data_IF_819132738928
#
_entry.id   IF_819132738928
#
_cell.length_a   1.000
_cell.length_b   1.000
_cell.length_c   1.000
_cell.angle_alpha   90.00
_cell.angle_beta   90.00
_cell.angle_gamma   90.00
#
_symmetry.space_group_name_H-M   'P 1'
#
loop_
_entity.id
_entity.type
_entity.pdbx_description
1 polymer ?
#
# COMPACT_ATOMS: atom_id res chain seq x y z
N UNK A 1 -49.38 -41.98 -35.29
CA UNK A 1 -49.44 -40.52 -35.11
C UNK A 1 -49.93 -39.58 -33.96
N UNK A 2 -49.26 -39.98 -32.55
CA UNK A 2 -49.66 -39.21 -31.77
C UNK A 2 -48.61 -38.99 -30.92
N UNK A 3 -47.54 -39.58 -31.04
CA UNK A 3 -46.52 -39.07 -30.00
C UNK A 3 -45.14 -38.02 -30.81
N UNK A 4 -45.53 -37.69 -31.93
CA UNK A 4 -44.76 -36.05 -32.39
C UNK A 4 -45.67 -34.93 -32.32
N UNK A 5 -46.83 -35.10 -31.62
CA UNK A 5 -47.80 -33.90 -31.23
C UNK A 5 -47.10 -33.18 -29.64
N UNK A 6 -46.83 -33.93 -28.70
CA UNK A 6 -46.29 -33.98 -27.62
C UNK A 6 -44.79 -32.57 -27.47
N UNK A 7 -43.93 -32.84 -28.17
CA UNK A 7 -43.15 -32.27 -28.25
C UNK A 7 -42.84 -31.23 -28.41
N UNK A 8 -43.76 -30.79 -29.90
CA UNK A 8 -44.45 -29.28 -29.98
C UNK A 8 -44.58 -28.57 -29.21
N UNK A 9 -45.52 -28.40 -29.09
CA UNK A 9 -46.22 -27.88 -27.43
C UNK A 9 -45.17 -27.78 -26.33
N UNK A 10 -44.00 -28.72 -26.15
CA UNK A 10 -43.11 -28.26 -24.98
C UNK A 10 -42.68 -27.09 -25.18
N UNK A 11 -42.02 -27.20 -26.48
CA UNK A 11 -40.99 -26.74 -27.13
C UNK A 11 -41.87 -24.89 -27.33
N UNK A 12 -42.98 -25.07 -27.38
CA UNK A 12 -43.13 -23.75 -27.71
C UNK A 12 -43.63 -23.30 -26.35
N UNK A 13 -44.28 -23.83 -24.97
CA UNK A 13 -44.29 -23.17 -23.79
C UNK A 13 -43.16 -22.97 -23.27
N UNK A 14 -41.55 -23.53 -23.45
CA UNK A 14 -40.50 -22.92 -22.71
C UNK A 14 -40.59 -21.78 -23.77
N UNK A 15 -40.61 -21.30 -24.61
CA UNK A 15 -40.24 -19.96 -25.85
C UNK A 15 -40.87 -19.25 -25.13
N UNK A 16 -42.06 -19.20 -25.12
CA UNK A 16 -43.41 -18.45 -24.63
C UNK A 16 -43.03 -17.60 -23.15
N UNK A 17 -42.26 -18.78 -22.31
CA UNK A 17 -42.04 -18.27 -20.75
C UNK A 17 -40.48 -17.39 -20.97
N UNK A 18 -39.64 -17.96 -21.87
CA UNK A 18 -38.85 -17.22 -22.51
C UNK A 18 -38.71 -16.02 -22.44
N UNK A 19 -39.92 -15.44 -23.35
CA UNK A 19 -39.96 -14.57 -24.32
C UNK A 19 -40.71 -13.42 -23.18
N UNK A 20 -41.84 -13.91 -22.38
CA UNK A 20 -42.60 -13.08 -21.33
C UNK A 20 -41.44 -12.76 -20.26
N UNK A 21 -40.47 -13.70 -20.10
CA UNK A 21 -39.14 -13.01 -18.54
C UNK A 21 -38.34 -12.24 -19.13
N UNK A 22 -37.87 -12.05 -20.96
CA UNK A 22 -37.41 -10.83 -21.41
C UNK A 22 -37.93 -9.67 -21.39
N UNK A 23 -39.56 -9.76 -21.94
CA UNK A 23 -39.75 -8.65 -21.83
C UNK A 23 -40.28 -7.80 -20.24
N UNK A 24 -40.61 -8.38 -19.53
CA UNK A 24 -40.67 -8.49 -18.04
C UNK A 24 -39.01 -7.66 -17.65
N UNK A 25 -37.96 -8.27 -17.93
CA UNK A 25 -36.70 -7.86 -17.36
C UNK A 25 -36.71 -5.99 -18.07
N UNK A 26 -37.46 -6.41 -19.48
CA UNK A 26 -37.07 -4.70 -20.32
C UNK A 26 -38.17 -4.05 -19.93
N UNK A 27 -39.02 -4.29 -19.60
CA UNK A 27 -40.36 -3.27 -18.87
C UNK A 27 -39.30 -2.11 -17.60
N UNK A 28 -39.28 -2.94 -17.14
CA UNK A 28 -37.81 -2.26 -15.45
C UNK A 28 -36.56 -1.57 -16.25
N UNK A 29 -36.69 -1.13 -17.10
CA UNK A 29 -35.18 -1.03 -17.41
C UNK A 29 -34.93 0.31 -18.67
N UNK A 30 -35.83 1.69 -18.08
CA UNK A 30 -36.04 2.69 -18.65
C UNK A 30 -35.25 3.39 -17.93
N UNK A 31 -34.24 4.65 -18.46
CA UNK A 31 -33.62 5.51 -17.89
C UNK A 31 -34.14 6.74 -17.81
N UNK A 32 -34.68 7.14 -16.23
CA UNK A 32 -35.56 8.21 -16.04
C UNK A 32 -34.07 9.37 -15.23
N UNK A 33 -33.83 10.63 -16.44
CA UNK A 33 -33.08 11.59 -16.51
C UNK A 33 -32.88 12.76 -14.81
N UNK A 34 -32.18 13.28 -14.76
CA UNK A 34 -32.14 14.31 -13.88
C UNK A 34 -32.11 14.43 -12.62
N UNK A 35 -30.31 14.83 -11.92
CA UNK A 35 -30.04 16.32 -11.15
C UNK A 35 -30.18 15.96 -9.71
N UNK A 36 -28.99 16.33 -8.94
CA UNK A 36 -29.50 16.67 -7.49
C UNK A 36 -29.70 16.51 -6.41
N UNK A 37 -28.70 15.92 -5.29
CA UNK A 37 -28.87 16.60 -4.26
C UNK A 37 -27.89 15.70 -3.13
N UNK A 38 -26.78 16.61 -2.53
CA UNK A 38 -26.36 15.61 -1.43
C UNK A 38 -27.33 15.59 -0.05
N UNK A 39 -27.00 13.98 -0.22
CA UNK A 39 -27.42 13.77 1.63
C UNK A 39 -26.39 12.61 1.99
N UNK A 40 -26.47 12.87 3.16
CA UNK A 40 -25.79 11.57 4.35
C UNK A 40 -26.23 10.29 4.16
N UNK A 41 -25.97 9.27 3.06
CA UNK A 41 -26.60 7.51 3.65
C UNK A 41 -25.78 6.99 4.22
N UNK A 42 -26.29 6.80 5.37
CA UNK A 42 -25.52 5.88 6.88
C UNK A 42 -26.24 3.97 6.15
N UNK A 43 -25.75 3.76 6.03
CA UNK A 43 -26.53 2.42 5.32
C UNK A 43 -25.92 0.66 6.19
N UNK A 44 -26.70 0.10 7.08
CA UNK A 44 -27.29 -0.96 7.50
C UNK A 44 -26.15 -1.99 7.10
N UNK A 45 -26.08 -2.93 8.25
CA UNK A 45 -25.34 -4.24 8.07
C UNK A 45 -25.75 -5.17 6.99
N UNK A 46 -24.39 -5.49 6.79
CA UNK A 46 -24.38 -7.39 5.85
C UNK A 46 -24.36 -8.20 7.08
N UNK A 47 -25.55 -8.72 7.47
CA UNK A 47 -25.21 -10.23 8.08
C UNK A 47 -25.27 -11.12 6.74
N UNK A 48 -24.57 -12.27 7.48
CA UNK A 48 -24.70 -13.53 6.14
C UNK A 48 -23.45 -13.41 4.96
N UNK A 49 -22.46 -13.64 5.78
CA UNK A 49 -21.39 -14.70 4.51
C UNK A 49 -21.31 -15.85 5.36
N UNK A 50 -22.28 -17.52 5.78
CA UNK A 50 -22.06 -17.93 6.08
C UNK A 50 -21.08 -18.72 5.87
N UNK A 51 -20.49 -19.14 7.21
CA UNK A 51 -18.86 -19.88 7.41
C UNK A 51 -19.10 -21.40 7.04
N UNK A 52 -18.69 -22.03 5.82
CA UNK A 52 -18.77 -23.38 5.19
C UNK A 52 -17.63 -23.72 6.19
N UNK A 53 -17.81 -24.66 7.39
CA UNK A 53 -16.67 -25.59 8.19
C UNK A 53 -15.39 -25.49 7.43
N UNK A 54 -14.39 -24.70 7.54
CA UNK A 54 -12.99 -25.06 7.38
C UNK A 54 -12.59 -24.84 8.87
N UNK A 55 -12.62 -26.12 9.97
CA UNK A 55 -11.45 -25.89 10.64
C UNK A 55 -9.87 -26.21 10.37
N UNK A 56 -9.35 -24.99 9.79
CA UNK A 56 -7.98 -24.83 9.43
C UNK A 56 -7.30 -24.21 10.67
N UNK A 57 -6.74 -24.50 11.76
CA UNK A 57 -5.83 -23.79 12.05
C UNK A 57 -5.07 -22.57 11.68
N UNK A 58 -5.53 -21.24 11.61
CA UNK A 58 -4.62 -20.20 11.61
C UNK A 58 -4.97 -19.59 12.57
N UNK A 59 -3.96 -19.85 13.31
CA UNK A 59 -3.29 -18.70 14.41
C UNK A 59 -3.08 -17.34 14.02
N UNK A 60 -4.20 -16.09 14.19
CA UNK A 60 -3.94 -15.23 13.58
C UNK A 60 -2.74 -14.33 13.91
N UNK A 61 -1.63 -14.81 13.65
CA UNK A 61 -0.27 -14.08 14.08
C UNK A 61 -0.24 -12.46 14.35
N UNK A 62 -0.40 -12.44 15.68
CA UNK A 62 -0.55 -11.10 16.39
C UNK A 62 1.08 -10.60 16.29
N UNK A 63 1.00 -8.97 15.49
CA UNK A 63 1.63 -8.45 15.48
C UNK A 63 3.20 -8.17 17.28
N UNK A 64 4.17 -8.69 17.03
CA UNK A 64 4.98 -8.32 18.35
C UNK A 64 5.48 -7.27 18.25
N UNK A 65 4.69 -6.14 18.72
CA UNK A 65 5.60 -4.65 18.55
C UNK A 65 6.49 -4.21 19.75
N UNK A 66 7.62 -3.68 18.99
CA UNK A 66 8.98 -3.44 20.46
C UNK A 66 8.25 -2.33 21.19
N UNK A 67 7.46 -1.65 20.93
CA UNK A 67 6.78 -0.76 21.92
C UNK A 67 4.94 -0.32 21.49
N UNK A 68 4.42 0.01 22.73
CA UNK A 68 2.90 0.45 22.02
C UNK A 68 3.03 1.64 21.31
N UNK A 69 2.28 1.07 20.39
CA UNK A 69 1.81 2.69 19.43
C UNK A 69 1.38 3.44 19.67
N UNK A 70 1.06 4.70 19.17
CA UNK A 70 1.26 5.86 19.80
C UNK A 70 0.56 6.99 18.73
N UNK A 71 -0.07 8.29 18.41
CA UNK A 71 -0.04 8.90 17.70
C UNK A 71 0.81 10.35 18.43
N UNK A 72 1.29 11.08 17.19
CA UNK A 72 2.18 12.11 17.47
C UNK A 72 1.28 12.82 18.61
N UNK A 73 1.67 13.81 19.44
CA UNK A 73 0.85 14.74 20.42
C UNK A 73 1.44 16.20 19.56
N UNK A 74 0.24 16.59 18.99
CA UNK A 74 -0.02 18.14 17.55
C UNK A 74 -0.20 19.33 18.74
N UNK A 75 -0.67 19.10 19.60
CA UNK A 75 -0.87 20.16 20.55
C UNK A 75 0.13 20.17 21.63
N UNK A 76 1.40 21.29 21.22
CA UNK A 76 2.42 21.06 22.75
C UNK A 76 1.98 23.04 22.51
N UNK A 77 2.25 23.47 23.72
CA UNK A 77 2.45 24.80 24.48
C UNK A 77 3.80 24.79 24.03
N UNK A 78 4.76 25.62 23.70
CA UNK A 78 5.93 26.47 22.88
C UNK A 78 7.05 26.04 23.88
N UNK A 79 6.64 26.24 25.86
CA UNK A 79 7.12 25.74 26.63
C UNK A 79 7.34 24.61 26.86
N UNK A 80 7.10 23.36 26.20
CA UNK A 80 7.53 22.53 26.45
C UNK A 80 8.45 21.23 25.52
N UNK A 81 8.57 22.60 24.34
CA UNK A 81 9.43 22.42 22.78
C UNK A 81 10.90 22.06 23.20
N UNK A 82 11.66 21.38 23.24
CA UNK A 82 13.07 21.10 23.06
C UNK A 82 13.27 20.69 22.18
N UNK A 83 13.99 22.15 21.28
CA UNK A 83 14.29 21.86 20.11
C UNK A 83 15.82 21.66 20.45
N UNK A 84 16.08 20.15 19.88
CA UNK A 84 16.94 19.16 19.43
C UNK A 84 18.48 20.53 18.94
N UNK A 85 18.47 21.09 19.18
CA UNK A 85 19.97 22.41 17.99
C UNK A 85 20.98 21.48 17.74
N UNK A 86 21.64 20.84 16.41
CA UNK A 86 22.75 20.19 16.34
C UNK A 86 23.39 20.98 16.32
N UNK A 87 23.70 20.93 17.40
CA UNK A 87 25.76 21.84 17.46
C UNK A 87 25.57 21.85 19.04
N UNK A 88 26.14 21.64 19.45
CA UNK A 88 27.50 21.39 20.67
C UNK A 88 28.20 19.90 21.41
N UNK A 89 29.49 19.50 20.56
CA UNK A 89 30.41 18.69 21.32
C UNK A 89 30.04 18.98 22.74
N UNK A 90 30.69 18.04 23.20
CA UNK A 90 30.73 17.92 24.98
C UNK A 90 29.38 17.97 26.02
N UNK A 91 29.13 16.82 25.99
CA UNK A 91 28.76 16.68 27.31
C UNK A 91 28.29 15.11 27.50
N UNK A 92 29.15 14.25 27.89
CA UNK A 92 28.34 12.31 28.61
C UNK A 92 27.56 12.91 29.48
N UNK A 93 26.20 12.82 29.22
CA UNK A 93 24.79 12.65 30.01
C UNK A 93 24.93 11.34 29.71
N UNK A 94 24.75 10.52 31.13
CA UNK A 94 24.38 9.23 31.93
C UNK A 94 23.21 9.06 32.02
N UNK A 95 23.10 7.61 31.39
CA UNK A 95 21.59 7.48 31.77
C UNK A 95 21.03 7.45 32.79
N UNK A 96 19.73 8.29 32.34
CA UNK A 96 18.87 8.19 33.81
C UNK A 96 17.74 9.06 33.46
N UNK A 97 16.60 8.82 33.02
CA UNK A 97 15.49 9.61 32.79
C UNK A 97 15.47 10.53 31.50
N UNK A 98 14.93 9.62 30.67
CA UNK A 98 14.15 10.32 29.35
C UNK A 98 12.86 9.58 29.42
N UNK A 99 12.02 10.56 30.02
CA UNK A 99 10.54 9.97 30.58
C UNK A 99 9.98 9.86 29.10
N UNK A 100 9.01 8.88 29.25
CA UNK A 100 8.37 8.52 28.62
C UNK A 100 7.10 10.07 27.25
N UNK A 101 7.64 10.98 27.73
CA UNK A 101 6.74 12.28 27.41
C UNK A 101 7.11 12.88 26.48
N UNK A 102 8.54 12.97 25.89
CA UNK A 102 9.04 13.65 24.86
C UNK A 102 8.33 13.64 23.67
N UNK A 103 7.74 15.44 23.67
CA UNK A 103 7.04 15.45 22.50
C UNK A 103 7.27 15.63 21.12
N UNK A 104 7.47 15.27 20.44
CA UNK A 104 8.02 15.02 18.97
C UNK A 104 7.23 15.91 17.89
N UNK A 105 7.50 17.22 17.49
CA UNK A 105 7.19 17.73 16.74
C UNK A 105 7.80 17.54 15.46
N UNK A 106 6.71 16.81 14.00
CA UNK A 106 7.62 17.16 12.86
C UNK A 106 6.77 17.84 11.88
N UNK A 107 7.75 18.69 11.48
CA UNK A 107 7.54 19.95 10.38
C UNK A 107 6.85 19.95 9.37
N UNK A 108 5.43 19.91 9.20
CA UNK A 108 4.54 19.87 8.06
C UNK A 108 4.75 18.11 7.82
N UNK A 109 3.18 17.65 6.65
CA UNK A 109 3.33 16.30 6.86
C UNK A 109 4.15 15.72 5.71
N UNK A 110 4.60 14.37 5.94
CA UNK A 110 5.63 13.54 4.97
C UNK A 110 4.60 12.33 4.27
N UNK A 111 4.69 12.50 3.22
CA UNK A 111 4.43 11.88 1.96
C UNK A 111 5.03 10.02 2.54
N UNK A 112 4.64 8.84 2.36
CA UNK A 112 5.26 7.88 1.80
C UNK A 112 5.02 7.20 0.59
N UNK A 113 5.55 7.95 -0.46
CA UNK A 113 4.91 7.83 -2.18
C UNK A 113 6.03 6.78 -2.25
N UNK A 114 5.17 5.70 -3.08
CA UNK A 114 5.50 4.83 -4.13
C UNK A 114 4.47 4.10 -4.84
N UNK A 115 5.03 3.49 -6.17
CA UNK A 115 4.50 2.30 -6.74
C UNK A 115 4.25 1.19 -5.76
N UNK A 116 2.94 0.72 -6.24
CA UNK A 116 2.08 -0.37 -5.72
C UNK A 116 2.63 -1.43 -5.70
N UNK A 117 3.66 -2.24 -4.87
CA UNK A 117 3.97 -3.54 -4.42
C UNK A 117 5.73 -3.37 -4.24
N UNK A 118 5.89 -1.89 -4.20
CA UNK A 118 7.68 -1.58 -3.62
C UNK A 118 7.51 -1.54 -2.50
N UNK A 119 6.46 -2.07 -1.53
CA UNK A 119 7.13 -2.54 -0.29
C UNK A 119 6.60 -1.44 0.97
N UNK A 120 5.80 -0.65 0.97
CA UNK A 120 5.05 0.27 1.64
C UNK A 120 4.71 -0.48 3.04
N UNK A 121 3.84 -1.45 3.13
CA UNK A 121 3.94 -1.67 4.11
C UNK A 121 4.71 -2.63 5.10
N UNK A 122 5.39 -3.14 4.47
CA UNK A 122 6.68 -3.29 5.50
C UNK A 122 7.84 -2.22 6.21
N UNK A 123 7.56 -1.42 5.19
CA UNK A 123 8.42 0.22 5.38
C UNK A 123 7.75 0.49 6.78
N UNK A 124 6.19 0.89 6.66
CA UNK A 124 5.74 1.39 7.45
C UNK A 124 5.34 0.45 8.63
N UNK A 125 5.72 -0.99 8.89
CA UNK A 125 5.90 -1.69 9.89
C UNK A 125 7.11 -1.31 10.72
N UNK A 126 8.39 -1.10 9.88
CA UNK A 126 9.77 -0.88 10.50
C UNK A 126 9.91 0.16 10.88
N UNK A 127 9.13 1.16 10.55
CA UNK A 127 9.01 2.70 10.86
C UNK A 127 8.15 2.77 12.51
N UNK A 128 7.05 1.93 12.64
CA UNK A 128 6.20 2.12 13.39
C UNK A 128 6.79 1.75 14.88
N UNK A 129 7.60 0.28 14.57
CA UNK A 129 8.80 -0.39 15.65
C UNK A 129 9.97 0.40 15.82
N UNK A 130 10.32 0.83 15.11
CA UNK A 130 11.77 1.62 14.80
C UNK A 130 11.07 2.94 16.38
N UNK A 131 9.91 3.49 16.16
CA UNK A 131 9.39 4.49 16.28
C UNK A 131 8.40 4.90 17.64
N UNK A 132 7.54 3.47 17.97
CA UNK A 132 6.21 3.37 18.49
C UNK A 132 5.20 4.63 18.03
N UNK A 133 5.85 5.04 16.75
CA UNK A 133 4.75 5.82 16.09
C UNK A 133 3.69 5.48 15.13
N UNK A 134 2.43 5.87 15.19
CA UNK A 134 1.26 5.58 14.05
C UNK A 134 1.93 5.72 12.47
N UNK A 135 1.65 4.97 12.14
CA UNK A 135 1.54 5.82 9.98
C UNK A 135 0.17 5.46 9.91
N UNK A 136 0.39 6.61 8.90
CA UNK A 136 -0.96 7.02 8.29
C UNK A 136 -0.93 6.31 7.27
N UNK A 137 -2.66 6.57 6.17
CA UNK A 137 -2.38 6.42 4.57
C UNK A 137 -3.81 7.17 4.45
N UNK A 138 -3.69 7.09 2.63
CA UNK A 138 -4.67 8.14 2.15
C UNK A 138 -5.95 7.39 1.77
N UNK A 139 -5.68 6.29 2.24
CA UNK A 139 -6.24 5.00 1.46
C UNK A 139 -6.70 4.64 3.18
N UNK A 140 -8.25 3.53 2.76
CA UNK A 140 -8.81 3.10 4.41
C UNK A 140 -8.65 1.20 3.87
N UNK A 141 -7.65 0.47 3.96
CA UNK A 141 -7.47 -0.81 3.77
C UNK A 141 -7.57 -1.53 5.29
N UNK A 142 -9.08 -2.10 5.46
CA UNK A 142 -9.53 -2.90 6.44
C UNK A 142 -8.98 -4.24 6.76
N UNK A 143 -8.14 -4.91 6.23
CA UNK A 143 -7.39 -5.53 6.32
C UNK A 143 -6.19 -5.33 6.96
N UNK A 144 -5.40 -4.00 6.92
CA UNK A 144 -4.48 -3.62 7.10
C UNK A 144 -5.20 -3.15 8.74
N UNK A 145 -5.63 -2.21 8.76
CA UNK A 145 -6.78 -1.85 9.94
C UNK A 145 -6.52 -2.89 11.22
N UNK A 146 -6.84 -3.96 10.70
CA UNK A 146 -7.59 -5.00 11.87
C UNK A 146 -6.16 -5.48 12.03
N UNK A 147 -5.18 -5.41 11.43
CA UNK A 147 -3.62 -6.65 11.54
C UNK A 147 -2.74 -5.19 11.87
N UNK A 148 -2.87 -4.55 12.28
CA UNK A 148 -1.67 -3.08 12.82
C UNK A 148 -1.31 -2.07 12.68
N UNK A 149 -2.38 -1.09 11.51
CA UNK A 149 -2.20 -0.03 10.76
C UNK A 149 -3.51 0.35 11.54
N UNK A 150 -4.24 0.82 12.85
CA UNK A 150 -4.87 1.61 13.23
C UNK A 150 -5.62 3.31 12.80
N UNK A 151 -4.14 3.18 12.01
CA UNK A 151 -4.22 4.40 11.85
C UNK A 151 -4.28 4.97 10.24
N UNK A 152 -5.34 3.71 9.33
CA UNK A 152 -5.57 3.84 7.79
C UNK A 152 -6.47 5.15 8.09
N UNK A 153 -6.54 5.53 6.80
CA UNK A 153 -7.37 6.78 6.81
C UNK A 153 -6.76 8.19 7.70
N UNK A 154 -6.05 7.83 8.36
CA UNK A 154 -5.60 9.24 8.95
C UNK A 154 -4.61 9.95 7.95
N UNK A 155 -4.41 11.13 7.99
CA UNK A 155 -4.11 12.44 6.37
C UNK A 155 -3.32 13.27 7.29
N UNK A 156 -3.35 13.46 8.86
CA UNK A 156 -2.91 14.90 9.29
C UNK A 156 -1.61 14.36 9.98
N UNK A 157 -0.81 15.29 10.91
CA UNK A 157 0.39 15.52 11.32
C UNK A 157 0.54 15.12 12.86
N UNK A 158 -0.80 14.21 13.04
CA UNK A 158 -0.55 13.37 14.17
C UNK A 158 -0.22 11.98 13.94
N UNK A 159 0.37 11.60 12.68
CA UNK A 159 1.09 10.22 12.33
C UNK A 159 2.40 10.71 12.21
N UNK A 160 3.57 9.78 12.24
CA UNK A 160 4.97 9.94 11.77
C UNK A 160 4.69 10.41 9.82
N UNK A 161 3.92 9.54 9.11
CA UNK A 161 3.83 9.84 7.59
C UNK A 161 2.42 9.47 7.61
N UNK A 162 2.14 9.61 5.90
CA UNK A 162 1.22 9.00 5.39
C UNK A 162 1.49 8.42 4.13
N UNK A 163 0.92 7.37 3.73
CA UNK A 163 1.36 6.46 2.89
C UNK A 163 0.67 6.92 1.69
N UNK A 164 1.01 6.90 0.33
CA UNK A 164 0.01 7.28 -0.63
C UNK A 164 0.85 6.42 -2.06
N UNK A 165 -0.37 6.26 -3.54
CA UNK A 165 0.25 5.82 -4.35
C UNK A 165 -0.14 7.33 -5.50
N UNK A 166 -0.87 8.33 -4.94
CA UNK A 166 -1.24 9.43 -5.88
C UNK A 166 0.12 9.91 -6.12
N UNK A 167 -0.19 10.75 -6.92
CA UNK A 167 0.78 11.73 -8.10
C UNK A 167 0.49 12.83 -8.48
N UNK A 168 1.74 13.73 -9.00
CA UNK A 168 0.55 15.33 -9.21
C UNK A 168 0.09 16.41 -8.31
N UNK A 169 0.24 17.44 -8.95
CA UNK A 169 0.26 18.64 -8.11
C UNK A 169 -1.17 18.19 -6.54
N UNK A 170 -2.31 17.54 -7.14
CA UNK A 170 -3.13 17.56 -6.04
C UNK A 170 -2.43 16.73 -4.82
N UNK A 171 -1.69 15.57 -5.18
CA UNK A 171 -1.27 14.60 -4.50
C UNK A 171 -0.45 15.31 -3.37
N UNK A 172 0.42 16.44 -3.91
CA UNK A 172 1.79 16.77 -3.38
C UNK A 172 1.29 17.78 -2.33
N UNK A 173 0.13 18.68 -2.65
CA UNK A 173 -0.64 20.14 -2.13
C UNK A 173 -0.33 19.62 -0.85
N UNK A 174 -0.38 18.38 0.09
CA UNK A 174 -0.32 18.24 1.87
C UNK A 174 0.78 18.41 2.04
N UNK A 175 1.72 17.86 1.68
CA UNK A 175 3.21 17.30 1.81
C UNK A 175 3.98 18.32 1.85
N UNK A 176 4.96 18.79 2.74
CA UNK A 176 6.13 19.60 2.82
C UNK A 176 7.33 18.45 2.70
N UNK A 177 7.59 17.12 2.75
CA UNK A 177 8.29 16.21 2.60
C UNK A 177 8.04 15.10 2.38
N UNK A 178 8.49 14.25 1.20
CA UNK A 178 8.54 12.94 1.09
C UNK A 178 9.37 11.78 0.79
N UNK A 179 9.00 10.49 1.39
CA UNK A 179 10.07 9.48 1.10
C UNK A 179 9.55 9.21 -0.49
N UNK A 180 10.27 8.75 -1.23
CA UNK A 180 9.97 7.94 -2.14
C UNK A 180 10.26 6.82 -1.99
N UNK A 181 9.40 5.77 -2.05
CA UNK A 181 10.36 4.13 -1.70
C UNK A 181 10.18 3.86 -3.30
N UNK A 182 10.99 3.37 -3.88
CA UNK A 182 11.47 2.41 -5.18
C UNK A 182 11.93 1.29 -5.25
N UNK A 183 11.37 0.48 -5.85
CA UNK A 183 11.50 -0.74 -5.97
C UNK A 183 11.56 -0.97 -7.65
N UNK A 184 12.74 -2.18 -7.89
CA UNK A 184 13.14 -2.91 -8.89
C UNK A 184 11.98 -2.98 -9.76
N UNK A 185 11.18 -2.54 -10.87
CA UNK A 185 9.72 -2.56 -11.70
C UNK A 185 9.30 -3.55 -12.24
N UNK A 186 10.34 -4.90 -12.41
CA UNK A 186 9.61 -6.02 -12.63
C UNK A 186 9.00 -6.96 -11.37
N UNK A 187 10.33 -6.56 -10.15
CA UNK A 187 9.28 -6.88 -9.36
C UNK A 187 8.35 -6.27 -8.08
N UNK A 188 8.01 -5.28 -8.72
CA UNK A 188 7.33 -3.97 -8.05
C UNK A 188 5.75 -4.60 -8.96
N UNK A 189 5.99 -4.49 -10.26
CA UNK A 189 4.77 -4.88 -11.07
C UNK A 189 4.71 -6.41 -10.34
N UNK A 190 5.21 -7.26 -9.98
CA UNK A 190 4.68 -8.88 -10.30
C UNK A 190 4.41 -8.87 -8.79
N UNK A 191 4.32 -8.12 -8.02
CA UNK A 191 4.21 -7.99 -6.91
C UNK A 191 2.58 -7.35 -6.64
N UNK A 192 2.45 -5.98 -7.24
CA UNK A 192 1.31 -5.68 -7.60
C UNK A 192 0.02 -6.49 -7.99
N UNK A 193 0.50 -7.47 -9.32
CA UNK A 193 0.19 -8.22 -9.86
C UNK A 193 -0.31 -9.45 -8.71
N UNK A 194 0.34 -10.39 -8.01
CA UNK A 194 -0.04 -11.21 -7.21
C UNK A 194 -1.11 -10.38 -5.84
N UNK A 195 -0.91 -8.96 -5.33
CA UNK A 195 -1.38 -8.77 -4.38
C UNK A 195 -2.89 -8.51 -5.22
N UNK A 196 -3.48 -8.02 -6.26
CA UNK A 196 -4.52 -7.61 -6.99
C UNK A 196 -5.19 -8.95 -7.40
N UNK A 197 -4.57 -10.59 -7.35
CA UNK A 197 -4.94 -11.40 -7.40
C UNK A 197 -5.07 -12.51 -6.14
N UNK A 198 -4.71 -12.06 -5.00
CA UNK A 198 -4.93 -13.04 -4.12
C UNK A 198 -4.43 -12.40 -2.64
N UNK A 199 -4.87 -10.94 -2.19
CA UNK A 199 -4.56 -10.10 -1.79
C UNK A 199 -3.27 -9.94 -1.28
N UNK A 200 -2.90 -9.20 -0.17
CA UNK A 200 -1.07 -8.32 0.40
C UNK A 200 -0.86 -9.39 0.75
N UNK A 201 -0.78 -10.40 0.72
CA UNK A 201 0.11 -12.17 0.89
C UNK A 201 -0.10 -13.29 0.06
N UNK A 202 -1.00 -13.32 -0.83
CA UNK A 202 -1.43 -14.02 -1.20
C UNK A 202 -0.72 -13.97 -2.76
N UNK A 203 -0.68 -14.90 -3.98
CA UNK A 203 0.03 -14.90 -5.44
C UNK A 203 -1.84 -15.14 -6.29
N UNK A 204 -1.15 -14.58 -7.50
CA UNK A 204 -1.91 -14.91 -8.42
C UNK A 204 -1.77 -16.20 -9.27
N UNK A 205 -2.71 -17.00 -9.44
CA UNK A 205 -3.06 -18.64 -9.97
C UNK A 205 -1.95 -18.24 -11.18
N UNK A 206 -1.27 -19.40 -11.63
CA UNK A 206 -1.09 -19.95 -13.26
C UNK A 206 -1.34 -19.11 -14.20
N UNK A 207 -3.23 -19.31 -13.88
CA UNK A 207 -4.02 -19.19 -15.17
C UNK A 207 -4.24 -17.58 -15.38
N UNK A 208 -3.93 -16.83 -14.27
CA UNK A 208 -4.28 -15.35 -14.21
C UNK A 208 -2.87 -14.82 -15.42
N UNK A 209 -2.02 -15.38 -15.27
CA UNK A 209 -1.00 -14.72 -16.23
C UNK A 209 -1.28 -14.99 -17.68
N UNK A 210 -1.92 -16.25 -17.70
CA UNK A 210 -2.52 -17.45 -19.09
C UNK A 210 -3.42 -16.79 -19.59
N UNK A 211 -4.41 -16.07 -18.77
CA UNK A 211 -5.71 -15.38 -19.30
C UNK A 211 -5.34 -14.92 -20.75
N UNK A 212 -6.24 -14.36 -21.87
CA UNK A 212 -6.84 -14.51 -22.78
C UNK A 212 -5.32 -14.36 -23.47
N UNK A 213 -4.67 -15.30 -23.81
CA UNK A 213 -3.33 -16.25 -24.41
C UNK A 213 -2.48 -15.28 -24.14
N UNK A 214 -2.27 -14.86 -22.66
CA UNK A 214 -1.05 -14.27 -22.16
C UNK A 214 -1.34 -12.46 -22.28
N UNK A 215 -2.49 -12.41 -22.84
CA UNK A 215 -2.38 -10.79 -23.66
C UNK A 215 -2.79 -9.66 -22.18
N UNK A 216 -3.79 -10.23 -20.99
CA UNK A 216 -4.00 -9.46 -20.22
C UNK A 216 -2.54 -9.58 -19.26
N UNK A 217 -1.93 -10.20 -18.80
CA UNK A 217 -0.40 -9.81 -18.26
C UNK A 217 0.21 -8.90 -19.11
N UNK A 218 0.52 -9.16 -20.30
CA UNK A 218 1.15 -7.92 -21.25
C UNK A 218 0.48 -6.51 -21.13
N UNK A 219 -0.56 -6.45 -21.15
CA UNK A 219 -1.29 -5.69 -20.71
C UNK A 219 -1.03 -5.18 -19.71
N UNK A 220 -1.15 -5.76 -18.49
CA UNK A 220 -0.93 -5.65 -17.14
C UNK A 220 0.27 -4.82 -16.95
N UNK A 221 1.47 -5.46 -17.61
CA UNK A 221 3.12 -4.84 -17.19
C UNK A 221 3.10 -3.95 -18.13
N UNK A 222 2.57 -3.82 -19.50
CA UNK A 222 2.60 -2.46 -20.10
C UNK A 222 2.18 -1.19 -19.13
N UNK A 223 0.93 -1.25 -18.52
CA UNK A 223 0.16 -0.38 -18.12
C UNK A 223 0.56 0.18 -16.86
N UNK A 224 1.49 -1.17 -15.90
CA UNK A 224 2.15 -0.64 -14.84
C UNK A 224 3.39 -0.30 -14.88
N UNK A 225 4.32 -0.39 -15.80
CA UNK A 225 5.97 -0.13 -16.23
C UNK A 225 5.48 1.54 -16.40
N UNK A 226 4.29 1.69 -16.81
CA UNK A 226 4.31 3.53 -16.97
C UNK A 226 3.44 3.84 -16.13
N UNK A 227 2.86 3.25 -15.36
CA UNK A 227 2.43 4.09 -14.07
C UNK A 227 3.73 4.17 -13.07
N UNK A 228 4.52 2.90 -13.10
CA UNK A 228 5.95 2.67 -12.11
C UNK A 228 6.82 4.10 -12.87
N UNK A 229 6.65 4.34 -13.92
CA UNK A 229 7.91 5.63 -14.73
C UNK A 229 7.40 6.87 -13.85
N UNK A 230 5.68 7.09 -14.11
CA UNK A 230 4.76 8.37 -13.80
C UNK A 230 5.20 8.29 -12.33
N UNK A 231 4.90 7.76 -11.07
CA UNK A 231 4.92 7.89 -10.17
C UNK A 231 6.20 8.18 -9.38
N UNK A 232 7.58 7.67 -10.08
CA UNK A 232 8.83 7.76 -9.39
C UNK A 232 9.40 9.30 -10.22
N UNK A 233 8.72 9.43 -11.51
CA UNK A 233 9.52 10.45 -11.84
C UNK A 233 8.87 11.72 -11.14
N UNK A 234 7.25 11.67 -11.38
CA UNK A 234 6.47 12.80 -11.26
C UNK A 234 6.91 13.48 -9.02
N UNK A 235 7.02 12.33 -8.67
CA UNK A 235 7.75 12.59 -7.37
C UNK A 235 8.99 13.57 -7.39
N UNK A 236 9.93 12.57 -8.03
CA UNK A 236 11.08 12.84 -8.21
C UNK A 236 11.73 14.25 -8.52
N UNK A 237 10.69 14.36 -9.63
CA UNK A 237 11.24 16.16 -10.46
C UNK A 237 10.32 16.72 -10.34
N UNK A 238 8.95 16.74 -9.86
CA UNK A 238 7.34 17.56 -9.87
C UNK A 238 7.80 18.49 -8.15
N UNK A 239 7.91 17.32 -7.29
CA UNK A 239 7.65 17.53 -6.01
C UNK A 239 8.51 19.06 -5.75
N UNK A 240 8.04 19.94 -5.22
CA UNK A 240 8.79 20.71 -4.86
C UNK A 240 9.36 21.05 -3.51
N UNK A 241 8.70 20.49 -2.58
CA UNK A 241 9.09 19.92 -0.91
C UNK A 241 10.40 18.67 -0.69
N UNK A 242 11.05 19.15 0.32
CA UNK A 242 12.24 18.16 0.56
C UNK A 242 11.90 16.25 0.39
N UNK A 243 12.79 15.69 -0.59
CA UNK A 243 12.89 14.32 -0.70
C UNK A 243 13.96 13.16 -0.21
N UNK A 244 13.50 12.29 0.10
CA UNK A 244 14.31 11.70 0.22
C UNK A 244 13.99 10.35 -0.53
N UNK A 245 14.69 9.88 -1.64
CA UNK A 245 14.58 8.63 -2.05
C UNK A 245 15.60 7.32 -1.55
N UNK A 246 14.31 6.37 -1.41
CA UNK A 246 15.10 5.23 -0.66
C UNK A 246 14.45 3.88 -1.53
N UNK A 247 16.04 3.23 -2.07
CA UNK A 247 15.71 1.92 -2.77
C UNK A 247 15.20 0.56 -2.26
N UNK A 248 13.93 -0.36 -2.05
CA UNK A 248 13.91 -1.10 -1.70
C UNK A 248 14.72 -1.87 -1.17
N UNK A 249 16.21 -2.26 -2.64
CA UNK A 249 16.71 -3.74 -2.52
C UNK A 249 18.05 -2.69 -1.36
N UNK A 250 18.00 -1.33 -0.74
CA UNK A 250 19.32 -1.19 -0.12
C UNK A 250 18.08 -0.99 0.95
N UNK A 251 16.96 -1.42 1.34
CA UNK A 251 15.97 -1.42 2.95
C UNK A 251 16.26 -3.00 3.55
N UNK A 252 16.22 -3.91 2.33
CA UNK A 252 16.70 -5.44 2.54
C UNK A 252 17.94 -5.63 2.41
N UNK A 253 18.92 -5.18 1.68
CA UNK A 253 20.52 -5.77 2.03
C UNK A 253 21.04 -4.70 3.26
N UNK A 254 20.63 -3.41 3.50
CA UNK A 254 21.26 -2.61 4.72
C UNK A 254 20.38 -2.07 5.55
N UNK A 255 19.40 -2.98 6.15
CA UNK A 255 18.72 -2.67 6.73
C UNK A 255 18.89 -1.25 7.65
N UNK A 256 19.81 -1.34 8.81
CA UNK A 256 20.11 -0.53 9.76
C UNK A 256 20.24 0.61 9.38
N UNK A 257 21.64 0.83 7.95
CA UNK A 257 21.95 1.84 7.72
C UNK A 257 20.64 2.88 6.66
N UNK A 258 19.63 2.60 5.98
CA UNK A 258 19.10 2.69 5.42
C UNK A 258 17.89 3.25 6.34
N UNK A 259 17.60 2.57 7.62
CA UNK A 259 16.19 3.43 8.63
C UNK A 259 16.21 4.16 9.47
N UNK A 260 18.09 4.34 9.60
CA UNK A 260 18.54 5.20 10.53
C UNK A 260 18.62 6.85 9.43
N UNK A 261 18.55 6.52 8.25
CA UNK A 261 18.61 7.67 7.20
C UNK A 261 17.56 8.28 7.06
N UNK A 262 16.54 7.52 6.97
CA UNK A 262 15.16 7.72 6.68
C UNK A 262 14.70 8.49 8.55
N UNK A 263 14.88 7.78 9.50
CA UNK A 263 14.71 8.77 10.67
C UNK A 263 15.38 10.17 11.13
N UNK A 264 16.61 9.72 10.64
CA UNK A 264 17.41 11.26 10.36
C UNK A 264 16.70 12.15 10.02
N UNK A 265 16.26 11.70 8.30
CA UNK A 265 15.55 12.84 7.60
C UNK A 265 14.27 13.39 7.71
N UNK A 266 13.62 12.88 8.72
CA UNK A 266 12.18 12.19 9.37
C UNK A 266 12.44 13.14 10.43
N UNK A 267 13.91 13.53 10.86
CA UNK A 267 13.95 14.51 11.98
C UNK A 267 14.17 14.25 13.26
N UNK A 268 13.37 12.46 13.19
CA UNK A 268 12.71 11.89 14.04
C UNK A 268 14.08 10.73 15.40
N UNK A 269 13.98 11.38 16.41
CA UNK A 269 15.17 10.54 17.33
C UNK A 269 15.11 9.20 17.35
N UNK A 270 16.31 8.62 17.16
CA UNK A 270 16.81 6.83 17.28
C UNK A 270 16.85 6.98 19.07
N UNK A 271 15.51 5.78 19.15
CA UNK A 271 16.15 5.26 20.33
C UNK A 271 17.07 4.14 20.27
N UNK A 272 17.92 3.70 20.79
CA UNK A 272 19.11 2.57 20.29
C UNK A 272 18.02 1.35 20.69
N UNK A 273 17.67 1.13 21.72
CA UNK A 273 16.88 0.37 22.32
C UNK A 273 15.83 -0.18 21.16
N UNK A 274 14.29 0.26 21.06
CA UNK A 274 13.68 0.19 20.16
C UNK A 274 14.46 -0.07 19.35
N UNK A 275 15.29 0.49 18.21
CA UNK A 275 15.88 0.33 17.31
C UNK A 275 16.46 -1.10 17.22
N UNK A 276 17.39 -1.52 17.98
CA UNK A 276 17.91 -3.34 18.36
C UNK A 276 16.57 -4.23 18.03
N UNK A 277 15.32 -3.93 18.63
CA UNK A 277 14.20 -4.69 18.72
C UNK A 277 13.98 -4.63 17.72
N UNK A 278 13.89 -3.57 16.75
CA UNK A 278 13.32 -3.40 15.48
C UNK A 278 13.95 -4.46 14.44
N UNK A 279 15.21 -4.58 14.04
CA UNK A 279 16.24 -5.12 13.81
C UNK A 279 15.93 -6.52 13.97
N UNK A 280 15.47 -6.94 15.38
CA UNK A 280 15.26 -8.41 15.67
C UNK A 280 14.09 -8.68 14.94
N UNK A 281 13.54 -7.84 14.83
CA UNK A 281 11.64 -8.42 14.62
C UNK A 281 11.55 -8.04 13.27
N UNK A 282 13.00 -7.35 12.39
CA UNK A 282 12.30 -6.99 11.09
C UNK A 282 11.44 -7.44 9.86
N UNK A 283 11.36 -9.06 9.97
CA UNK A 283 10.49 -9.67 8.63
C UNK A 283 8.67 -9.28 8.80
N UNK A 284 8.47 -9.17 10.25
CA UNK A 284 7.44 -8.83 10.28
C UNK A 284 6.24 -10.24 9.37
N UNK A 285 4.94 -9.96 9.76
CA UNK A 285 3.63 -10.68 8.85
C UNK A 285 3.46 -10.25 7.67
N UNK A 286 4.00 -9.21 7.12
CA UNK A 286 3.49 -8.40 5.50
C UNK A 286 4.45 -8.65 4.66
N UNK A 287 5.23 -9.63 4.60
CA UNK A 287 6.59 -9.67 3.84
C UNK A 287 5.70 -11.19 3.14
N UNK A 288 5.52 -11.19 1.85
CA UNK A 288 5.33 -12.02 0.59
C UNK A 288 6.44 -13.21 1.01
N UNK A 289 5.92 -14.66 1.22
CA UNK A 289 7.38 -15.80 1.37
C UNK A 289 7.42 -15.86 -0.35
N UNK A 290 8.64 -16.19 -0.92
CA UNK A 290 9.05 -17.00 -2.08
C UNK A 290 7.75 -17.75 -2.28
N UNK A 291 7.52 -17.87 -3.55
CA UNK A 291 6.78 -18.86 -4.44
C UNK A 291 7.31 -18.75 -6.00
N UNK A 292 8.12 -19.94 -5.82
CA UNK A 292 8.35 -20.42 -7.56
C UNK A 292 7.20 -20.63 -8.23
N UNK A 293 6.74 -19.92 -9.80
CA UNK A 293 6.32 -20.19 -11.12
C UNK A 293 7.45 -21.37 -11.44
N UNK A 294 6.71 -22.65 -12.31
CA UNK A 294 7.32 -23.53 -12.60
C UNK A 294 7.23 -22.91 -14.34
N UNK A 295 6.67 -21.45 -14.45
CA UNK A 295 7.42 -20.61 -15.79
C UNK A 295 7.49 -19.67 -15.67
N UNK A 296 8.36 -18.70 -16.45
CA UNK A 296 8.74 -17.63 -16.44
C UNK A 296 7.55 -16.13 -16.61
N UNK A 297 6.76 -15.80 -16.08
CA UNK A 297 5.95 -14.95 -16.68
C UNK A 297 5.98 -13.61 -17.73
N UNK A 298 7.62 -13.48 -18.04
CA UNK A 298 7.89 -12.23 -18.70
C UNK A 298 8.47 -12.41 -19.78
N UNK A 299 8.03 -12.03 -20.73
CA UNK A 299 8.52 -12.25 -22.14
C UNK A 299 10.14 -10.99 -22.46
N UNK A 300 10.43 -12.00 -22.81
CA UNK A 300 12.02 -10.89 -23.57
C UNK A 300 11.79 -9.68 -24.01
N UNK A 301 10.74 -9.17 -24.68
CA UNK A 301 10.76 -7.97 -25.11
C UNK A 301 9.51 -7.31 -24.03
N UNK A 302 9.37 -7.63 -23.15
CA UNK A 302 9.00 -6.96 -21.66
C UNK A 302 10.14 -7.28 -20.84
N UNK A 303 11.25 -7.87 -20.60
CA UNK A 303 12.70 -7.28 -20.16
C UNK A 303 12.93 -6.55 -20.19
N UNK A 304 13.12 -6.05 -21.80
CA UNK A 304 13.86 -5.19 -22.48
C UNK A 304 13.52 -3.92 -22.22
N UNK A 305 12.00 -3.65 -22.60
CA UNK A 305 11.07 -2.07 -22.04
C UNK A 305 11.46 -2.34 -20.20
N UNK A 306 11.25 -2.95 -19.58
CA UNK A 306 11.52 -3.13 -17.95
C UNK A 306 12.87 -1.99 -17.83
N UNK A 307 13.89 -3.20 -18.35
CA UNK A 307 15.08 -2.58 -18.56
C UNK A 307 15.62 -1.01 -18.67
N UNK A 308 14.97 -0.84 -20.03
CA UNK A 308 15.05 0.77 -20.55
C UNK A 308 14.92 1.62 -19.72
N UNK A 309 12.65 1.40 -19.15
CA UNK A 309 12.49 2.44 -18.16
C UNK A 309 13.33 2.54 -17.14
N UNK A 310 13.28 1.14 -16.60
CA UNK A 310 14.67 1.18 -15.04
C UNK A 310 16.15 1.81 -14.98
N UNK A 311 16.60 2.33 -16.22
CA UNK A 311 18.07 2.70 -16.75
C UNK A 311 17.37 4.04 -16.56
N UNK A 312 16.66 4.81 -17.06
CA UNK A 312 16.12 6.20 -17.28
C UNK A 312 15.81 6.79 -16.18
N UNK A 313 15.07 6.19 -15.11
CA UNK A 313 14.48 6.51 -13.96
C UNK A 313 15.54 6.33 -13.18
N UNK A 314 16.40 5.10 -12.87
CA UNK A 314 17.42 4.92 -11.75
C UNK A 314 18.46 6.05 -11.86
N UNK A 315 19.60 6.25 -13.45
CA UNK A 315 19.54 7.40 -13.84
C UNK A 315 19.63 8.82 -13.45
N UNK A 316 18.30 9.34 -12.97
CA UNK A 316 17.74 10.22 -12.45
C UNK A 316 17.65 10.51 -11.27
N UNK A 317 17.19 9.79 -10.07
CA UNK A 317 17.70 9.47 -8.93
C UNK A 317 18.48 9.29 -7.81
N UNK A 318 19.56 8.19 -8.66
CA UNK A 318 20.75 8.30 -8.42
C UNK A 318 21.33 9.83 -8.06
N UNK A 319 21.30 10.94 -8.34
CA UNK A 319 21.25 12.20 -8.47
C UNK A 319 20.72 12.65 -7.35
N UNK A 320 19.79 12.28 -6.15
CA UNK A 320 19.32 12.91 -5.32
C UNK A 320 19.17 11.97 -4.15
N UNK A 321 20.12 11.04 -4.42
CA UNK A 321 20.38 9.92 -3.08
C UNK A 321 20.85 10.41 -1.87
#
# INVERSE_FOLDING_TARGET
>A
MILQSWRLFGVSVIIIIYICSVLLFSINSSPRSNQKNERIERFSEFANFHNSRFRGFTSKANIRWCNGLKYLKTNVPNNMITTVSALSTNKVATTENIKDDAVYRIPGLTALASFPGSGNTWLRYLLQQATGILTGSVYKDYGLLKTGFPAENVRNNSVLLVKTHEFGPKAWDPFTKAILLVRDPEKAILAEFNRQSGGHIGFASPDRYKRTKGKYWQKFVLKNLKMWEATNLSWARDFSGSIKVVFYEDLVGNLEVTLRGILNFLEFPINEELFSCTLIRREGVFRRKKRFLNFDPFTISMRSMIKQKKLEVYKYLENLK
#
